data_IF_419703899523
#
_entry.id   IF_419703899523
#
_cell.length_a   1.000
_cell.length_b   1.000
_cell.length_c   1.000
_cell.angle_alpha   90.00
_cell.angle_beta   90.00
_cell.angle_gamma   90.00
#
_symmetry.space_group_name_H-M   'P 1'
#
loop_
_entity.id
_entity.type
_entity.pdbx_description
1 polymer ?
#
# COMPACT_ATOMS: atom_id res chain seq x y z
N UNK A 1 32.38 -15.69 47.39
CA UNK A 1 32.40 -13.93 47.06
C UNK A 1 32.26 -14.41 45.33
N UNK A 2 33.08 -15.19 44.56
CA UNK A 2 32.94 -15.11 43.44
C UNK A 2 31.87 -15.17 42.72
N UNK A 3 31.14 -16.01 43.17
CA UNK A 3 29.54 -16.13 42.59
C UNK A 3 28.65 -14.57 42.62
N UNK A 4 29.09 -14.35 43.23
CA UNK A 4 27.70 -12.62 43.30
C UNK A 4 28.12 -12.29 42.79
N UNK A 5 29.69 -11.79 42.31
CA UNK A 5 30.10 -10.32 41.60
C UNK A 5 30.03 -11.32 40.19
N UNK A 6 29.87 -12.03 39.83
CA UNK A 6 29.28 -12.66 38.40
C UNK A 6 28.23 -12.89 37.87
N UNK A 7 27.19 -12.85 38.58
CA UNK A 7 25.43 -12.69 38.43
C UNK A 7 25.45 -11.18 38.80
N UNK A 8 25.82 -10.37 39.16
CA UNK A 8 25.43 -8.80 38.72
C UNK A 8 26.21 -8.29 37.71
N UNK A 9 26.96 -8.71 37.13
CA UNK A 9 27.88 -8.21 36.31
C UNK A 9 26.95 -8.81 34.77
N UNK A 10 26.84 -9.97 35.34
CA UNK A 10 25.76 -10.81 33.96
C UNK A 10 24.30 -9.68 34.10
N UNK A 11 23.63 -9.67 35.01
CA UNK A 11 22.03 -9.14 34.79
C UNK A 11 22.51 -7.73 34.56
N UNK A 12 23.88 -6.77 34.62
CA UNK A 12 24.06 -5.58 34.13
C UNK A 12 24.82 -5.78 32.59
N UNK A 13 25.60 -6.85 32.40
CA UNK A 13 25.20 -7.09 30.44
C UNK A 13 23.93 -7.45 29.82
N UNK A 14 22.80 -7.88 30.48
CA UNK A 14 21.89 -8.11 29.88
C UNK A 14 20.79 -6.72 29.83
N UNK A 15 20.97 -5.92 30.51
CA UNK A 15 20.39 -4.49 30.93
C UNK A 15 20.85 -3.65 29.54
N UNK A 16 22.59 -3.76 29.61
CA UNK A 16 23.07 -3.23 28.53
C UNK A 16 22.69 -3.65 26.90
N UNK A 17 22.33 -5.21 27.15
CA UNK A 17 21.79 -5.22 25.77
C UNK A 17 20.66 -5.05 25.45
N UNK A 18 19.65 -5.25 26.44
CA UNK A 18 18.35 -4.58 26.20
C UNK A 18 18.69 -3.35 26.01
N UNK A 19 19.05 -2.54 26.73
CA UNK A 19 18.82 -0.66 26.09
C UNK A 19 19.53 -0.86 24.67
N UNK A 20 20.77 -1.42 24.18
CA UNK A 20 20.84 -1.36 22.82
C UNK A 20 19.93 -2.15 22.24
N UNK A 21 19.45 -2.83 22.08
CA UNK A 21 18.73 -3.78 21.09
C UNK A 21 16.70 -2.40 21.05
N UNK A 22 16.82 -1.64 22.37
CA UNK A 22 15.65 -0.51 21.90
C UNK A 22 16.22 0.37 21.44
N UNK A 23 17.06 0.47 21.13
CA UNK A 23 17.70 1.80 20.19
C UNK A 23 17.77 1.34 18.68
N UNK A 24 18.09 0.05 19.16
CA UNK A 24 18.20 -0.44 17.59
C UNK A 24 16.56 -0.28 17.09
N UNK A 25 16.01 -0.57 17.63
CA UNK A 25 14.36 -0.68 16.95
C UNK A 25 13.86 0.56 16.62
N UNK A 26 14.58 1.63 18.27
CA UNK A 26 14.12 2.77 17.92
C UNK A 26 14.74 3.55 15.98
N UNK A 27 15.86 3.26 16.05
CA UNK A 27 16.26 3.61 14.88
C UNK A 27 15.65 3.01 13.46
N UNK A 28 15.36 1.71 13.45
CA UNK A 28 14.60 1.38 12.76
C UNK A 28 13.13 1.91 12.34
N UNK A 29 12.41 2.21 13.24
CA UNK A 29 10.98 2.73 13.35
C UNK A 29 11.47 4.17 12.48
N UNK A 30 12.40 5.07 13.29
CA UNK A 30 12.95 6.32 12.35
C UNK A 30 12.35 6.58 10.78
N UNK A 31 13.83 5.56 10.55
CA UNK A 31 13.89 5.89 9.10
C UNK A 31 12.72 5.35 8.07
N UNK A 32 11.55 5.01 8.55
CA UNK A 32 10.07 4.63 7.66
C UNK A 32 10.85 3.68 6.57
N UNK A 33 11.72 2.45 7.19
CA UNK A 33 11.86 1.33 6.26
C UNK A 33 10.77 0.41 5.89
N UNK A 34 9.51 0.79 6.47
CA UNK A 34 8.23 0.02 5.92
C UNK A 34 8.17 0.80 4.82
N UNK A 35 7.72 -0.28 3.66
CA UNK A 35 7.07 -0.26 2.45
C UNK A 35 5.45 0.41 2.79
N UNK A 36 5.33 1.78 3.45
CA UNK A 36 3.92 2.24 3.69
C UNK A 36 3.58 2.46 2.10
N UNK A 37 2.36 2.08 1.91
CA UNK A 37 1.28 2.33 0.87
C UNK A 37 1.21 3.72 0.91
N UNK A 38 2.08 4.61 0.54
CA UNK A 38 1.19 5.60 0.55
C UNK A 38 -0.01 6.73 0.45
N UNK A 39 -1.02 5.92 0.21
CA UNK A 39 -2.24 5.97 -0.03
C UNK A 39 -3.32 6.82 0.41
N UNK A 40 -3.73 8.04 -0.13
CA UNK A 40 -4.84 8.92 0.89
C UNK A 40 -6.26 8.61 0.47
N UNK A 41 -6.80 8.65 0.75
CA UNK A 41 -8.13 8.66 0.78
C UNK A 41 -8.90 10.08 0.74
N UNK A 42 -9.67 9.83 -0.69
CA UNK A 42 -10.24 11.46 -1.05
C UNK A 42 -11.09 11.17 -1.01
N UNK A 43 -12.06 9.81 -1.49
CA UNK A 43 -13.51 10.32 -2.12
C UNK A 43 -14.28 8.98 -1.44
N UNK A 44 -14.63 9.26 -1.03
CA UNK A 44 -15.84 7.29 -0.09
C UNK A 44 -17.35 7.94 -0.54
N UNK A 45 -17.84 8.11 -1.43
CA UNK A 45 -19.80 8.07 -1.90
C UNK A 45 -19.99 6.57 -3.08
N UNK A 46 -21.39 6.37 -2.25
CA UNK A 46 -21.77 5.29 -3.68
C UNK A 46 -21.59 4.22 -3.47
N UNK A 47 -20.87 3.55 -2.35
CA UNK A 47 -19.46 2.32 -2.17
C UNK A 47 -18.27 2.31 -3.46
N UNK A 48 -18.18 3.60 -3.60
CA UNK A 48 -16.69 3.47 -4.23
C UNK A 48 -15.97 4.40 -3.25
N UNK A 49 -14.66 3.93 -3.23
CA UNK A 49 -13.27 4.58 -2.54
C UNK A 49 -12.18 5.04 -3.39
N UNK A 50 -12.18 6.39 -3.34
CA UNK A 50 -10.85 6.72 -4.31
C UNK A 50 -10.01 6.90 -3.35
N UNK A 51 -8.02 6.80 -3.17
CA UNK A 51 -6.94 6.75 -2.75
C UNK A 51 -6.33 7.83 -4.15
N UNK A 52 -5.75 8.30 -3.56
CA UNK A 52 -4.38 9.22 -4.68
C UNK A 52 -3.14 8.99 -3.58
N UNK A 53 -2.43 8.80 -4.37
CA UNK A 53 -0.81 9.28 -4.36
C UNK A 53 0.09 10.30 -5.22
N UNK A 54 1.36 10.42 -4.65
CA UNK A 54 2.53 11.22 -5.47
C UNK A 54 2.94 10.26 -6.19
N UNK A 55 2.68 10.25 -7.77
CA UNK A 55 3.72 9.32 -8.34
C UNK A 55 5.23 9.76 -8.67
N UNK A 56 6.33 8.80 -8.32
CA UNK A 56 7.65 9.09 -8.30
C UNK A 56 7.93 10.04 -9.41
N UNK A 57 7.40 9.85 -11.04
CA UNK A 57 8.02 10.65 -11.92
C UNK A 57 7.01 11.39 -12.72
N UNK A 58 6.24 12.18 -11.84
CA UNK A 58 4.96 13.35 -12.75
C UNK A 58 4.42 14.12 -11.54
N UNK A 59 3.94 15.04 -12.14
CA UNK A 59 3.01 16.41 -11.51
C UNK A 59 1.98 15.86 -10.88
N UNK A 60 1.65 14.71 -11.48
CA UNK A 60 0.03 14.43 -11.37
C UNK A 60 0.17 12.77 -9.93
N UNK A 61 -0.85 13.02 -9.51
CA UNK A 61 -1.23 11.70 -8.37
C UNK A 61 -1.62 10.61 -9.54
N UNK A 62 -1.26 9.91 -8.97
CA UNK A 62 -1.65 8.21 -9.20
C UNK A 62 -2.95 8.10 -8.22
N UNK A 63 -3.87 7.54 -8.98
CA UNK A 63 -5.63 7.25 -8.23
C UNK A 63 -5.42 6.00 -8.57
N UNK A 64 -6.34 4.96 -7.38
CA UNK A 64 -6.83 3.96 -7.33
C UNK A 64 -8.00 4.00 -6.78
N UNK A 65 -9.07 3.50 -7.68
CA UNK A 65 -10.61 3.23 -7.03
C UNK A 65 -10.70 1.50 -6.51
N UNK A 66 -11.60 1.40 -5.46
CA UNK A 66 -12.39 0.49 -5.41
C UNK A 66 -13.65 0.39 -4.67
N UNK A 67 -14.63 -0.38 -5.63
CA UNK A 67 -15.69 -1.02 -5.64
C UNK A 67 -16.04 -2.10 -5.84
N UNK A 68 -17.19 -2.50 -4.86
CA UNK A 68 -17.73 -3.67 -5.20
C UNK A 68 -18.99 -3.47 -6.17
N UNK A 69 -18.85 -4.60 -7.07
CA UNK A 69 -19.92 -5.39 -7.99
C UNK A 69 -20.79 -6.57 -7.61
N UNK A 70 -21.98 -6.12 -7.71
CA UNK A 70 -22.81 -7.12 -8.07
C UNK A 70 -22.76 -8.31 -9.19
N UNK A 71 -21.81 -8.95 -9.41
CA UNK A 71 -21.37 -9.51 -10.75
C UNK A 71 -20.47 -10.85 -10.94
N UNK A 72 -20.68 -11.87 -11.59
CA UNK A 72 -19.66 -12.54 -11.57
C UNK A 72 -18.06 -11.75 -12.47
N UNK A 73 -17.24 -12.69 -12.24
CA UNK A 73 -15.95 -12.32 -12.59
C UNK A 73 -15.94 -11.91 -14.56
N UNK A 74 -16.15 -13.34 -14.86
CA UNK A 74 -16.32 -13.20 -16.22
C UNK A 74 -17.17 -12.46 -17.32
N UNK A 75 -18.22 -11.85 -16.54
CA UNK A 75 -19.11 -10.72 -16.83
C UNK A 75 -17.84 -9.16 -16.52
N UNK A 76 -17.09 -9.46 -15.83
CA UNK A 76 -16.43 -8.09 -15.78
C UNK A 76 -15.27 -8.18 -16.82
N UNK A 77 -14.28 -8.92 -16.65
CA UNK A 77 -13.69 -9.92 -17.90
C UNK A 77 -13.94 -9.11 -19.39
N UNK A 78 -14.82 -9.80 -19.53
CA UNK A 78 -15.77 -9.52 -20.72
C UNK A 78 -15.75 -8.16 -20.88
N UNK A 79 -16.87 -7.08 -20.27
CA UNK A 79 -16.79 -5.85 -20.45
C UNK A 79 -15.33 -5.12 -20.37
N UNK A 80 -13.90 -5.32 -19.55
CA UNK A 80 -13.55 -5.15 -19.63
C UNK A 80 -12.16 -4.93 -20.82
N UNK A 81 -12.29 -6.16 -21.36
CA UNK A 81 -11.05 -6.39 -22.46
C UNK A 81 -12.10 -6.31 -24.04
N UNK A 82 -13.39 -6.32 -23.86
CA UNK A 82 -13.81 -5.81 -25.13
C UNK A 82 -14.43 -4.61 -25.51
N UNK A 83 -12.89 -3.96 -26.21
CA UNK A 83 -12.93 -2.80 -25.87
C UNK A 83 -14.20 -1.90 -27.18
N UNK A 84 -15.12 -2.32 -28.09
CA UNK A 84 -15.97 -1.98 -28.72
C UNK A 84 -16.94 -1.97 -27.76
N UNK A 85 -17.36 -2.37 -26.88
CA UNK A 85 -18.10 -1.82 -25.69
C UNK A 85 -17.98 -0.38 -24.87
N UNK A 86 -16.82 -0.05 -25.04
CA UNK A 86 -16.17 0.76 -24.18
C UNK A 86 -16.95 2.21 -24.67
N UNK A 87 -17.16 2.52 -25.35
CA UNK A 87 -17.99 3.77 -26.20
C UNK A 87 -18.97 3.66 -25.09
N UNK A 88 -19.96 2.24 -24.91
CA UNK A 88 -21.40 2.66 -24.24
C UNK A 88 -20.84 2.98 -23.24
N UNK A 89 -20.10 1.95 -22.19
CA UNK A 89 -20.50 1.91 -20.42
C UNK A 89 -18.99 2.68 -20.14
N UNK A 90 -17.83 3.61 -20.64
CA UNK A 90 -16.88 4.21 -20.17
C UNK A 90 -17.08 5.67 -19.94
N UNK A 91 -17.46 6.17 -18.87
CA UNK A 91 -17.52 7.63 -18.70
C UNK A 91 -16.07 8.37 -19.83
N UNK A 92 -16.79 9.40 -20.42
CA UNK A 92 -16.15 10.29 -21.48
C UNK A 92 -15.67 9.09 -22.49
N UNK A 93 -15.89 8.37 -22.86
CA UNK A 93 -15.18 7.53 -24.17
C UNK A 93 -16.10 8.03 -25.09
N UNK A 94 -15.24 8.91 -26.14
CA UNK A 94 -15.73 9.13 -27.46
C UNK A 94 -15.70 8.11 -28.54
N UNK A 95 -14.57 7.32 -28.91
CA UNK A 95 -14.61 5.87 -29.68
C UNK A 95 -13.87 4.93 -29.01
N UNK A 96 -14.23 3.95 -29.62
CA UNK A 96 -13.74 2.90 -28.79
C UNK A 96 -13.54 1.65 -30.42
N UNK A 97 -12.50 0.62 -30.26
CA UNK A 97 -12.19 -0.07 -31.59
C UNK A 97 -10.92 -0.88 -31.39
N UNK A 98 -11.03 -2.12 -32.14
CA UNK A 98 -10.06 -2.49 -32.39
C UNK A 98 -8.99 -2.53 -33.12
N UNK A 99 -7.82 -1.81 -33.12
CA UNK A 99 -6.74 -1.49 -34.12
C UNK A 99 -5.74 -3.16 -34.50
N UNK A 100 -6.00 -2.71 -35.65
CA UNK A 100 -5.31 -4.55 -36.20
C UNK A 100 -4.01 -4.29 -35.99
N UNK A 101 -3.25 -5.28 -35.54
CA UNK A 101 -1.80 -5.10 -35.35
C UNK A 101 -0.99 -4.98 -36.63
#
# INVERSE_FOLDING_TARGET
MAKSAVAFYQEKKTLFYSFFVIIFISVCISNGLYAADNWKLVKNSDGVEVYTRPHKNSSLEESKGIITIDAPIDILYTILLYGPTHKKLMHNCYDSFFVKP
#
